data_IF_255784813135
#
_entry.id   IF_255784813135
#
_cell.length_a   1.000
_cell.length_b   1.000
_cell.length_c   1.000
_cell.angle_alpha   90.00
_cell.angle_beta   90.00
_cell.angle_gamma   90.00
#
_symmetry.space_group_name_H-M   'P 1'
#
loop_
_entity.id
_entity.type
_entity.pdbx_description
1 polymer ?
#
# COMPACT_ATOMS: atom_id res chain seq x y z
N UNK A 1 10.49 -2.43 -23.22
CA UNK A 1 11.36 -2.63 -22.32
C UNK A 1 12.57 -1.88 -21.81
N UNK A 2 12.47 -0.98 -20.36
CA UNK A 2 13.42 -0.11 -20.42
C UNK A 2 14.34 -0.66 -18.98
N UNK A 3 14.46 -1.62 -18.83
CA UNK A 3 16.04 -1.61 -17.38
C UNK A 3 17.15 -0.18 -18.22
N UNK A 4 16.94 0.54 -17.19
CA UNK A 4 18.40 1.64 -17.76
C UNK A 4 19.39 1.56 -16.43
N UNK A 5 20.32 2.04 -15.97
CA UNK A 5 21.07 2.75 -14.98
C UNK A 5 20.41 3.49 -14.42
N UNK A 6 19.60 4.29 -14.16
CA UNK A 6 18.39 4.75 -13.28
C UNK A 6 17.56 3.74 -12.95
N UNK A 7 16.79 2.83 -13.43
CA UNK A 7 15.75 1.88 -13.13
C UNK A 7 16.42 0.70 -11.91
N UNK A 8 17.77 0.51 -12.12
CA UNK A 8 18.11 -0.12 -11.28
C UNK A 8 18.45 1.24 -10.10
N UNK A 9 19.37 1.62 -10.57
CA UNK A 9 19.53 2.91 -8.94
C UNK A 9 18.65 2.35 -8.35
N UNK A 10 16.98 2.88 -8.51
CA UNK A 10 16.10 2.81 -8.23
C UNK A 10 15.51 1.38 -7.40
N UNK A 11 16.14 0.74 -7.98
CA UNK A 11 16.09 -0.77 -7.33
C UNK A 11 16.23 -0.97 -6.39
N UNK A 12 18.01 -0.83 -6.38
CA UNK A 12 19.04 -0.97 -5.59
C UNK A 12 19.11 0.06 -4.40
N UNK A 13 18.71 1.36 -4.44
CA UNK A 13 17.92 2.65 -3.51
C UNK A 13 16.70 1.65 -2.54
N UNK A 14 15.95 1.11 -3.06
CA UNK A 14 14.59 0.11 -2.76
C UNK A 14 15.01 -0.59 -2.11
N UNK A 15 16.23 -1.41 -2.48
CA UNK A 15 16.53 -2.85 -1.53
C UNK A 15 17.22 -1.89 0.07
N UNK A 16 17.98 -1.17 -0.23
CA UNK A 16 19.25 -0.27 1.02
C UNK A 16 18.43 -0.03 1.99
N UNK A 17 17.19 0.89 1.57
CA UNK A 17 16.27 1.44 2.44
C UNK A 17 14.98 0.47 3.10
N UNK A 18 15.00 -0.18 2.63
CA UNK A 18 14.00 -1.47 3.29
C UNK A 18 15.01 -2.39 4.34
N UNK A 19 16.63 -2.59 3.91
CA UNK A 19 16.90 -3.45 4.80
C UNK A 19 17.15 -2.07 5.87
N UNK A 20 17.59 -1.11 5.76
CA UNK A 20 17.82 0.03 6.96
C UNK A 20 16.19 0.08 8.24
N UNK A 21 15.21 -0.20 7.66
CA UNK A 21 14.07 -0.14 7.94
C UNK A 21 13.60 -1.60 8.72
N UNK A 22 13.93 -2.52 8.29
CA UNK A 22 14.29 -3.81 8.83
C UNK A 22 15.29 -3.88 9.91
N UNK A 23 16.31 -2.92 10.07
CA UNK A 23 17.16 -3.06 10.69
C UNK A 23 17.37 -2.46 11.82
N UNK A 24 16.41 -1.04 11.67
CA UNK A 24 15.71 0.18 12.45
C UNK A 24 14.68 -0.87 13.68
N UNK A 25 13.56 -1.40 12.86
CA UNK A 25 13.13 -2.53 13.59
C UNK A 25 13.04 -3.66 14.47
N UNK A 26 14.23 -4.16 14.10
CA UNK A 26 14.62 -4.94 15.10
C UNK A 26 15.61 -4.32 16.33
N UNK A 27 15.95 -3.13 15.88
CA UNK A 27 16.58 -1.75 17.08
C UNK A 27 14.96 -1.67 18.00
N UNK A 28 14.43 -1.13 17.42
CA UNK A 28 13.11 -0.99 18.02
C UNK A 28 12.62 -1.63 19.27
N UNK A 29 12.56 -2.93 18.77
CA UNK A 29 12.04 -4.13 19.12
C UNK A 29 12.72 -4.60 20.39
N UNK A 30 14.25 -4.68 20.41
CA UNK A 30 15.20 -4.86 21.04
C UNK A 30 14.89 -3.83 22.27
N UNK A 31 14.67 -2.17 21.97
CA UNK A 31 14.80 -1.12 22.88
C UNK A 31 14.19 -1.10 24.02
N UNK A 32 13.20 -2.03 24.62
CA UNK A 32 12.56 -1.70 25.56
C UNK A 32 13.25 -3.17 27.21
N UNK A 33 13.89 -4.41 26.26
CA UNK A 33 14.55 -5.07 26.85
C UNK A 33 15.87 -4.22 27.31
N UNK A 34 16.78 -3.15 26.46
CA UNK A 34 17.71 -2.29 26.74
C UNK A 34 17.41 -1.34 28.32
N UNK A 35 16.32 -0.31 28.15
CA UNK A 35 15.88 0.24 29.10
C UNK A 35 15.54 -0.84 29.74
N UNK A 36 15.04 -1.90 30.49
CA UNK A 36 14.62 -3.22 31.58
C UNK A 36 15.94 -3.40 31.78
N UNK A 37 16.81 -3.51 31.17
CA UNK A 37 18.44 -4.14 31.79
C UNK A 37 19.15 -2.56 32.44
N UNK A 38 18.81 -1.64 32.41
CA UNK A 38 19.46 -0.41 32.50
C UNK A 38 18.94 0.19 33.75
N UNK A 39 17.54 0.19 33.97
CA UNK A 39 16.81 0.02 35.34
C UNK A 39 17.15 -0.60 36.54
N UNK A 40 17.34 -2.20 36.00
CA UNK A 40 18.06 -3.00 37.16
C UNK A 40 19.15 -2.92 37.74
N UNK A 41 20.17 -2.30 36.63
CA UNK A 41 21.37 -1.87 37.13
C UNK A 41 21.39 -0.86 38.15
N UNK A 42 20.39 0.28 37.80
CA UNK A 42 20.01 1.72 38.40
C UNK A 42 19.96 0.83 40.23
N UNK A 43 18.86 -0.18 40.19
CA UNK A 43 18.50 -0.67 41.15
C UNK A 43 19.53 -1.69 42.40
N UNK A 44 20.23 -2.32 41.73
CA UNK A 44 21.04 -3.15 41.91
C UNK A 44 21.77 -2.35 42.96
N UNK A 45 22.65 -0.93 42.07
CA UNK A 45 23.00 -0.15 42.99
C UNK A 45 22.67 0.08 44.20
N UNK A 46 21.52 0.94 44.38
CA UNK A 46 20.83 1.11 45.33
C UNK A 46 20.83 0.11 46.58
N UNK A 47 20.55 -1.44 46.10
CA UNK A 47 20.66 -2.47 47.01
C UNK A 47 22.23 -2.75 47.60
N UNK A 48 23.38 -2.49 46.40
CA UNK A 48 24.70 -2.04 47.25
C UNK A 48 24.56 -0.95 48.30
N UNK A 49 24.18 -0.25 48.10
CA UNK A 49 24.22 1.26 48.65
C UNK A 49 23.91 0.81 50.13
N UNK A 50 22.75 0.16 50.37
CA UNK A 50 21.62 -0.45 51.27
C UNK A 50 22.56 -1.15 52.05
N UNK A 51 23.30 -2.17 51.92
CA UNK A 51 23.66 -3.48 51.95
C UNK A 51 24.92 -2.83 52.86
N UNK A 52 25.82 -1.97 52.37
CA UNK A 52 27.05 -1.35 52.83
C UNK A 52 27.02 -0.68 53.92
N UNK A 53 25.99 0.44 53.80
CA UNK A 53 25.48 1.49 54.72
C UNK A 53 25.25 0.67 55.97
N UNK A 54 24.12 -0.58 56.14
CA UNK A 54 23.62 -1.38 56.61
C UNK A 54 24.57 -2.21 57.55
N UNK A 55 25.51 -3.05 56.68
CA UNK A 55 26.54 -3.59 57.48
C UNK A 55 28.06 -2.43 58.03
N UNK A 56 27.96 -1.45 58.23
CA UNK A 56 28.96 -0.64 58.65
C UNK A 56 29.08 -0.24 60.09
N UNK A 57 29.66 -0.40 60.47
CA UNK A 57 30.08 -0.48 61.86
C UNK A 57 30.75 0.88 62.49
N UNK A 58 29.64 1.29 63.79
CA UNK A 58 29.74 2.48 63.97
C UNK A 58 30.06 2.49 65.40
N UNK A 59 30.21 1.28 65.72
CA UNK A 59 30.78 0.88 67.58
C UNK A 59 31.85 1.37 68.29
N UNK A 60 32.60 1.63 67.22
CA UNK A 60 33.63 2.60 67.31
C UNK A 60 34.02 3.94 68.10
N UNK A 61 32.58 4.55 67.46
CA UNK A 61 33.02 5.59 67.64
C UNK A 61 31.58 6.40 68.31
N UNK A 62 31.09 5.60 69.19
CA UNK A 62 30.13 5.99 70.50
C UNK A 62 28.82 6.46 70.16
N UNK A 63 28.88 6.77 68.92
CA UNK A 63 27.33 7.39 68.39
C UNK A 63 26.53 6.62 67.48
N UNK A 64 25.34 6.92 67.93
CA UNK A 64 23.91 6.14 67.10
C UNK A 64 23.51 6.90 65.87
N UNK A 65 24.18 6.26 64.90
CA UNK A 65 24.11 6.37 63.31
C UNK A 65 22.98 5.59 62.58
N UNK A 66 22.01 5.17 63.35
CA UNK A 66 20.48 4.79 62.41
C UNK A 66 19.88 5.99 61.78
N UNK A 67 19.63 6.82 61.99
CA UNK A 67 19.35 8.47 61.53
C UNK A 67 20.11 8.77 60.93
N UNK A 68 21.39 8.38 60.49
CA UNK A 68 21.92 8.83 59.40
C UNK A 68 22.25 7.69 58.67
N UNK A 69 22.43 6.37 58.62
CA UNK A 69 22.37 5.48 58.21
C UNK A 69 20.70 5.24 56.60
N UNK A 70 19.10 5.33 57.55
CA UNK A 70 18.41 5.71 56.83
C UNK A 70 18.26 6.81 56.10
N UNK A 71 18.77 8.02 56.38
CA UNK A 71 19.14 9.15 55.71
C UNK A 71 19.77 8.67 54.05
N UNK A 72 20.92 8.04 54.19
CA UNK A 72 21.68 7.55 53.66
C UNK A 72 20.88 7.33 52.16
N UNK A 73 20.13 5.67 52.81
CA UNK A 73 19.10 5.06 52.12
C UNK A 73 18.51 5.85 51.14
N UNK A 74 17.73 6.45 51.82
CA UNK A 74 16.41 7.53 51.57
C UNK A 74 17.42 8.14 50.14
N UNK A 75 18.38 8.99 50.67
CA UNK A 75 18.82 9.42 49.23
C UNK A 75 19.15 8.97 48.07
N UNK A 76 19.76 7.51 48.75
CA UNK A 76 20.42 6.88 47.68
C UNK A 76 19.12 6.60 46.77
N UNK A 77 17.87 6.14 47.05
CA UNK A 77 16.78 5.67 46.64
C UNK A 77 15.82 7.07 46.15
N UNK A 78 15.99 8.09 46.38
CA UNK A 78 15.58 9.05 45.70
C UNK A 78 16.26 9.53 44.35
N UNK A 79 17.93 9.09 44.62
CA UNK A 79 18.46 9.63 42.80
C UNK A 79 18.17 8.70 41.91
N UNK A 80 17.82 7.26 42.74
CA UNK A 80 18.19 6.19 41.64
C UNK A 80 17.03 6.42 40.90
N UNK A 81 15.63 6.90 41.95
CA UNK A 81 14.37 6.88 41.08
C UNK A 81 14.41 7.94 39.76
N UNK A 82 14.95 9.48 40.35
CA UNK A 82 15.58 9.93 39.57
C UNK A 82 16.19 10.00 38.48
N UNK A 83 17.05 9.22 38.30
CA UNK A 83 18.16 8.19 37.62
C UNK A 83 16.82 7.36 36.39
N UNK A 84 16.26 6.93 37.06
CA UNK A 84 15.38 5.73 36.06
C UNK A 84 14.43 6.68 35.42
N UNK A 85 13.91 7.86 35.91
CA UNK A 85 12.60 8.71 35.14
C UNK A 85 13.80 9.19 33.88
N UNK A 86 14.70 9.59 34.31
CA UNK A 86 15.79 10.18 33.22
C UNK A 86 16.21 8.97 32.24
N UNK A 87 16.17 8.11 32.34
CA UNK A 87 16.72 6.73 31.67
C UNK A 87 15.58 6.79 30.99
N UNK A 88 13.97 6.86 31.53
CA UNK A 88 12.53 6.50 30.66
C UNK A 88 12.45 7.88 29.72
N UNK A 89 13.02 8.98 30.09
CA UNK A 89 12.63 10.18 29.23
C UNK A 89 13.63 9.61 28.02
N UNK A 90 14.81 10.16 28.45
CA UNK A 90 16.29 9.76 27.38
C UNK A 90 14.90 8.31 26.35
N UNK A 91 15.02 7.25 26.83
CA UNK A 91 14.48 5.88 26.62
C UNK A 91 13.23 6.26 25.37
N UNK A 92 12.36 7.20 25.94
CA UNK A 92 11.15 7.64 24.64
C UNK A 92 11.70 8.70 23.75
N UNK A 93 12.48 9.69 24.05
CA UNK A 93 13.14 10.31 22.80
C UNK A 93 13.94 9.58 21.31
N UNK A 94 14.57 8.67 22.17
CA UNK A 94 15.20 7.90 21.31
C UNK A 94 14.56 6.84 20.70
N UNK A 95 13.60 5.54 21.57
CA UNK A 95 12.77 5.50 20.41
C UNK A 95 11.91 6.20 19.59
N UNK A 96 11.12 7.33 20.02
CA UNK A 96 10.96 8.45 18.67
C UNK A 96 11.99 8.59 18.08
N UNK A 97 12.83 8.98 17.96
CA UNK A 97 14.19 9.31 16.92
C UNK A 97 14.46 7.89 16.20
N UNK A 98 14.38 6.39 16.38
CA UNK A 98 14.29 5.39 15.42
C UNK A 98 13.31 5.25 15.07
N UNK A 99 12.02 5.20 15.81
CA UNK A 99 10.33 5.38 14.50
C UNK A 99 10.83 6.35 13.51
N UNK A 100 10.98 7.25 13.73
CA UNK A 100 10.71 8.45 12.94
C UNK A 100 11.97 8.09 11.54
N UNK A 101 13.07 7.74 11.77
CA UNK A 101 14.34 7.24 10.99
C UNK A 101 13.72 5.87 10.07
N UNK A 102 12.84 5.26 10.84
CA UNK A 102 12.45 3.80 10.16
C UNK A 102 11.14 4.31 9.14
N UNK A 103 10.37 4.89 9.34
CA UNK A 103 9.41 6.01 8.85
C UNK A 103 9.78 6.25 7.46
N UNK A 104 10.82 6.87 7.96
CA UNK A 104 11.18 7.68 6.89
C UNK A 104 11.90 6.76 5.75
N UNK A 105 12.96 5.96 5.94
CA UNK A 105 13.61 4.98 5.68
C UNK A 105 12.17 3.57 4.45
N UNK A 106 11.52 3.27 5.41
CA UNK A 106 10.11 2.77 4.39
C UNK A 106 9.87 3.63 3.69
N UNK A 107 9.25 4.94 3.94
CA UNK A 107 8.27 5.98 2.58
C UNK A 107 10.05 6.40 1.55
N UNK A 108 10.72 6.53 1.78
CA UNK A 108 12.17 6.45 0.38
C UNK A 108 12.11 5.36 -0.08
N UNK A 109 11.93 3.53 0.69
CA UNK A 109 11.93 2.23 -0.11
C UNK A 109 10.86 2.42 -1.12
N UNK A 110 9.79 2.17 -0.14
CA UNK A 110 8.39 2.56 -1.08
C UNK A 110 8.63 3.58 -2.55
N UNK A 111 8.91 4.65 -1.99
CA UNK A 111 9.30 5.48 -3.60
C UNK A 111 10.30 5.26 -4.56
N UNK A 112 11.69 4.83 -3.78
CA UNK A 112 12.58 4.32 -4.69
C UNK A 112 11.46 3.32 -5.44
N UNK A 113 11.21 2.05 -5.06
CA UNK A 113 10.23 1.44 -5.61
C UNK A 113 9.48 1.69 -6.44
N UNK A 114 8.25 2.37 -6.50
CA UNK A 114 7.75 3.02 -6.92
C UNK A 114 7.91 3.54 -8.43
N UNK A 115 9.16 4.33 -8.38
CA UNK A 115 10.39 4.89 -9.33
C UNK A 115 10.63 3.53 -10.73
N UNK A 116 11.31 2.66 -9.88
CA UNK A 116 11.66 1.59 -10.49
C UNK A 116 10.25 1.09 -11.13
N UNK A 117 9.22 0.51 -10.70
CA UNK A 117 7.89 0.10 -11.33
C UNK A 117 6.94 0.25 -12.51
N UNK A 118 6.84 2.34 -12.14
CA UNK A 118 6.57 3.39 -12.80
C UNK A 118 6.93 3.19 -14.75
N UNK A 119 8.23 2.49 -14.59
CA UNK A 119 9.01 1.91 -16.23
C UNK A 119 8.38 0.90 -16.60
N UNK A 120 7.18 0.47 -16.06
CA UNK A 120 7.18 -0.91 -16.64
C UNK A 120 7.81 -2.18 -17.02
N UNK A 121 9.10 -2.41 -15.71
CA UNK A 121 9.74 -3.17 -16.05
C UNK A 121 9.93 -4.68 -16.34
N UNK A 122 8.93 -5.05 -16.07
CA UNK A 122 7.97 -6.52 -16.54
C UNK A 122 7.12 -6.68 -17.28
N UNK A 123 7.06 -7.60 -18.24
CA UNK A 123 6.06 -7.66 -19.46
C UNK A 123 5.01 -8.09 -18.59
N UNK A 124 3.78 -6.29 -18.92
CA UNK A 124 2.90 -7.01 -18.68
C UNK A 124 1.70 -8.02 -19.66
N UNK A 125 1.36 -9.11 -19.21
CA UNK A 125 -0.23 -9.80 -19.59
C UNK A 125 -1.63 -8.96 -19.50
N UNK A 126 -2.00 -8.83 -18.46
CA UNK A 126 -3.40 -7.94 -18.16
C UNK A 126 -3.22 -7.06 -17.43
N UNK A 127 -3.96 -6.19 -17.05
CA UNK A 127 -4.18 -5.31 -16.17
C UNK A 127 -5.68 -4.98 -15.92
N UNK A 128 -5.74 -4.72 -14.52
CA UNK A 128 -7.58 -4.17 -13.95
C UNK A 128 -7.31 -2.98 -12.94
N UNK A 129 -8.08 -1.90 -13.59
CA UNK A 129 -8.33 -0.83 -12.60
C UNK A 129 -9.49 -1.00 -11.96
N UNK A 130 -9.66 -0.49 -11.26
CA UNK A 130 -10.24 -0.98 -9.60
C UNK A 130 -10.65 1.30 -9.52
N UNK A 131 -12.25 1.42 -9.19
CA UNK A 131 -12.01 3.28 -9.17
C UNK A 131 -13.49 2.76 -8.14
N UNK A 132 -13.34 3.56 -6.71
CA UNK A 132 -14.51 3.66 -6.02
C UNK A 132 -14.34 4.64 -5.52
N UNK A 133 -15.92 5.26 -5.25
CA UNK A 133 -16.50 6.09 -4.04
C UNK A 133 -16.75 5.76 -3.04
N UNK A 134 -15.56 6.69 -2.16
CA UNK A 134 -15.55 6.38 -0.53
C UNK A 134 -15.74 7.82 0.23
N UNK A 135 -16.69 7.97 0.75
CA UNK A 135 -16.88 9.12 1.91
C UNK A 135 -16.61 10.42 1.38
N UNK A 136 -17.35 10.60 -0.11
CA UNK A 136 -17.43 12.11 -0.53
C UNK A 136 -15.92 11.93 -1.94
N UNK A 137 -15.44 10.55 -1.74
CA UNK A 137 -13.87 10.92 -2.46
C UNK A 137 -13.39 9.68 -4.00
N UNK A 138 -12.82 9.88 -4.18
CA UNK A 138 -12.63 8.72 -5.39
C UNK A 138 -11.41 7.84 -4.82
N UNK A 139 -11.27 6.51 -4.79
CA UNK A 139 -10.20 5.63 -4.55
C UNK A 139 -9.93 4.94 -5.89
N UNK A 140 -8.93 4.54 -6.36
CA UNK A 140 -8.21 4.11 -7.30
C UNK A 140 -7.08 3.18 -7.35
N UNK A 141 -7.23 2.10 -7.68
CA UNK A 141 -6.11 0.92 -7.80
C UNK A 141 -6.00 0.38 -8.92
N UNK A 142 -4.54 0.17 -9.67
CA UNK A 142 -4.44 -0.98 -10.91
C UNK A 142 -3.75 -1.75 -10.09
N UNK A 143 -4.02 -2.83 -10.59
CA UNK A 143 -3.82 -4.37 -10.73
C UNK A 143 -2.44 -5.11 -12.09
N UNK A 144 -1.22 -4.89 -12.21
CA UNK A 144 -0.96 -5.70 -13.27
C UNK A 144 -0.15 -7.28 -12.89
N UNK A 145 -0.68 -7.43 -14.02
CA UNK A 145 -0.35 -8.71 -13.94
C UNK A 145 1.13 -9.33 -15.24
N UNK A 146 2.20 -9.83 -14.37
CA UNK A 146 2.83 -9.82 -16.04
C UNK A 146 3.54 -11.94 -15.88
N UNK A 147 4.48 -11.66 -16.64
CA UNK A 147 4.96 -12.86 -16.82
C UNK A 147 6.12 -13.18 -16.02
N UNK A 148 5.97 -14.84 -15.27
CA UNK A 148 7.14 -15.18 -14.53
C UNK A 148 6.64 -15.26 -13.15
N UNK A 149 4.86 -15.15 -12.85
CA UNK A 149 4.13 -15.23 -11.56
C UNK A 149 4.53 -13.99 -10.99
N UNK A 150 4.56 -12.50 -11.43
CA UNK A 150 4.81 -11.57 -10.88
C UNK A 150 3.63 -10.70 -11.08
N UNK A 151 3.20 -10.10 -10.12
CA UNK A 151 2.17 -9.01 -10.04
C UNK A 151 2.51 -7.64 -9.39
N UNK A 152 1.82 -6.69 -9.22
CA UNK A 152 2.15 -5.40 -8.83
C UNK A 152 0.90 -4.90 -9.02
N UNK A 153 0.47 -3.65 -7.57
CA UNK A 153 -0.39 -2.84 -7.17
C UNK A 153 -0.25 -1.44 -7.64
N UNK A 154 -0.59 -0.78 -8.04
CA UNK A 154 0.17 1.10 -7.76
C UNK A 154 -1.55 1.18 -7.15
N UNK A 155 -1.33 2.38 -6.40
CA UNK A 155 -2.77 3.08 -5.81
C UNK A 155 -2.46 4.54 -7.17
N UNK A 156 -3.35 4.49 -7.76
CA UNK A 156 -3.76 5.96 -8.36
C UNK A 156 -4.32 7.20 -7.73
N UNK A 157 -3.76 8.54 -8.45
CA UNK A 157 -4.38 9.51 -8.39
C UNK A 157 -5.80 10.17 -8.54
N UNK A 158 -6.34 10.28 -7.76
CA UNK A 158 -7.54 10.59 -8.74
C UNK A 158 -8.40 12.20 -8.80
N UNK A 159 -7.69 12.64 -8.16
CA UNK A 159 -7.49 14.21 -7.81
C UNK A 159 -6.35 14.79 -9.17
N UNK A 160 -5.71 13.98 -9.87
CA UNK A 160 -5.34 14.53 -11.62
C UNK A 160 -6.10 14.35 -12.37
N UNK A 161 -7.33 13.95 -12.33
CA UNK A 161 -8.23 13.65 -13.27
C UNK A 161 -9.28 14.66 -12.72
N UNK A 162 -9.58 15.45 -13.93
CA UNK A 162 -10.65 17.02 -13.65
C UNK A 162 -11.99 15.98 -13.05
N UNK A 163 -12.58 15.14 -14.03
CA UNK A 163 -13.68 13.73 -14.00
C UNK A 163 -13.95 13.50 -12.32
N UNK A 164 -12.74 13.33 -11.90
CA UNK A 164 -12.78 12.32 -10.53
C UNK A 164 -12.72 13.16 -9.24
N UNK A 165 -12.73 14.73 -9.91
CA UNK A 165 -12.24 15.59 -8.46
C UNK A 165 -13.16 15.96 -7.61
N UNK A 166 -14.47 15.39 -8.34
CA UNK A 166 -15.71 15.45 -7.51
C UNK A 166 -16.69 14.25 -7.86
N UNK A 167 -18.11 14.13 -6.95
CA UNK A 167 -19.23 13.28 -7.09
C UNK A 167 -19.08 13.13 -8.65
N UNK A 168 -19.31 12.25 -9.20
CA UNK A 168 -19.89 11.93 -11.05
C UNK A 168 -21.43 11.51 -10.62
N UNK A 169 -22.31 12.49 -11.08
CA UNK A 169 -23.70 11.73 -11.13
C UNK A 169 -23.64 11.66 -12.73
N UNK A 170 -24.61 10.59 -12.95
CA UNK A 170 -25.03 10.41 -14.56
C UNK A 170 -25.59 11.36 -15.32
N UNK A 171 -26.30 11.96 -14.72
CA UNK A 171 -26.66 13.39 -15.58
C UNK A 171 -25.35 14.35 -16.48
N UNK A 172 -24.31 14.18 -15.25
CA UNK A 172 -22.98 14.93 -16.10
C UNK A 172 -22.71 14.27 -17.24
N UNK A 173 -22.73 12.70 -17.31
CA UNK A 173 -22.31 12.09 -18.79
C UNK A 173 -23.69 11.95 -19.39
N UNK A 174 -25.04 11.84 -19.32
CA UNK A 174 -25.91 11.74 -20.43
C UNK A 174 -26.84 11.83 -19.07
N UNK A 175 -27.62 12.77 -20.01
CA UNK A 175 -29.25 13.18 -19.00
C UNK A 175 -30.25 12.85 -19.64
N UNK A 176 -31.12 12.10 -18.30
CA UNK A 176 -32.66 11.65 -19.25
C UNK A 176 -32.84 10.34 -19.38
N UNK A 177 -31.35 9.63 -18.94
CA UNK A 177 -31.17 8.13 -18.96
C UNK A 177 -32.29 7.24 -18.13
N UNK A 178 -32.91 6.69 -18.73
CA UNK A 178 -33.70 5.70 -18.15
C UNK A 178 -33.69 4.43 -18.21
N UNK A 179 -33.83 3.31 -17.55
CA UNK A 179 -33.40 1.57 -17.21
C UNK A 179 -34.57 1.20 -16.81
N UNK A 180 -34.92 0.21 -17.94
CA UNK A 180 -36.37 -0.08 -17.56
C UNK A 180 -36.23 -1.14 -16.08
N UNK A 181 -36.98 -1.21 -15.45
CA UNK A 181 -36.30 -2.26 -13.55
C UNK A 181 -37.23 -3.10 -13.86
N UNK A 182 -38.69 -2.92 -13.84
CA UNK A 182 -39.62 -3.84 -13.31
C UNK A 182 -40.92 -3.89 -14.75
N UNK A 183 -41.69 -5.06 -14.33
CA UNK A 183 -42.89 -5.46 -15.15
C UNK A 183 -44.19 -4.51 -14.39
N UNK A 184 -44.73 -3.61 -14.73
CA UNK A 184 -45.87 -3.04 -13.74
C UNK A 184 -46.97 -3.81 -14.39
N UNK A 185 -48.03 -3.49 -13.47
CA UNK A 185 -49.51 -4.29 -13.97
C UNK A 185 -50.38 -2.85 -14.33
N UNK A 186 -50.74 -2.74 -14.88
CA UNK A 186 -51.95 -1.62 -15.63
C UNK A 186 -52.94 -2.21 -14.88
N UNK A 187 -53.30 -0.97 -14.07
CA UNK A 187 -55.05 -1.69 -13.51
C UNK A 187 -56.13 -1.94 -14.93
N UNK A 188 -55.92 -0.99 -15.86
CA UNK A 188 -56.69 -0.64 -16.74
C UNK A 188 -56.62 -1.47 -18.29
N UNK A 189 -55.46 -1.82 -18.48
CA UNK A 189 -55.10 -2.86 -19.53
C UNK A 189 -54.33 -4.18 -19.33
N UNK A 190 -54.48 -5.21 -20.76
CA UNK A 190 -53.53 -6.04 -20.22
C UNK A 190 -52.22 -6.29 -20.77
N UNK A 191 -51.96 -5.12 -20.73
CA UNK A 191 -51.08 -5.34 -21.91
C UNK A 191 -49.69 -4.71 -20.27
N UNK A 192 -48.68 -5.28 -20.41
CA UNK A 192 -47.62 -5.06 -19.03
C UNK A 192 -46.80 -4.12 -19.28
N UNK A 193 -46.93 -3.12 -18.68
CA UNK A 193 -46.64 -1.81 -18.35
C UNK A 193 -44.78 -2.29 -17.90
N UNK A 194 -44.14 -0.96 -18.35
CA UNK A 194 -42.70 -1.47 -17.70
C UNK A 194 -42.76 0.03 -17.17
N UNK A 195 -42.09 -0.49 -16.04
CA UNK A 195 -41.12 0.71 -14.56
C UNK A 195 -40.13 1.16 -15.03
N UNK A 196 -40.18 2.16 -14.78
CA UNK A 196 -38.29 3.01 -15.69
C UNK A 196 -37.16 3.53 -13.80
N UNK A 197 -35.96 3.07 -13.62
CA UNK A 197 -35.59 3.97 -12.99
C UNK A 197 -34.99 5.12 -13.96
N UNK A 198 -34.89 6.30 -13.42
CA UNK A 198 -34.18 7.52 -13.98
C UNK A 198 -33.08 7.97 -13.56
N UNK A 199 -31.62 7.98 -14.00
CA UNK A 199 -30.77 8.05 -13.36
C UNK A 199 -29.33 8.81 -13.19
N UNK A 200 -30.59 10.49 -13.57
CA UNK A 200 -29.86 11.74 -13.38
C UNK A 200 -29.20 12.26 -12.12
N UNK A 201 -29.27 11.07 -11.18
CA UNK A 201 -29.31 11.43 -9.45
C UNK A 201 -28.28 10.51 -9.25
N UNK A 202 -28.17 8.97 -9.89
CA UNK A 202 -27.00 8.06 -9.68
C UNK A 202 -25.81 8.64 -9.58
N UNK A 203 -24.93 7.84 -8.91
CA UNK A 203 -23.49 8.04 -8.71
C UNK A 203 -22.63 6.98 -8.96
N UNK A 204 -21.10 7.69 -9.70
CA UNK A 204 -20.60 6.63 -10.15
C UNK A 204 -19.91 5.82 -8.90
N UNK A 205 -20.40 4.57 -8.53
CA UNK A 205 -19.88 4.13 -7.22
C UNK A 205 -18.91 3.01 -7.61
N UNK A 206 -18.30 2.50 -8.65
CA UNK A 206 -17.88 1.43 -9.30
C UNK A 206 -17.58 1.36 -10.23
N UNK A 207 -15.94 1.49 -10.57
CA UNK A 207 -15.84 0.94 -11.79
C UNK A 207 -14.83 -0.14 -11.97
N UNK A 208 -14.67 -1.59 -12.56
CA UNK A 208 -13.86 -2.08 -12.47
C UNK A 208 -13.40 -1.97 -14.46
N UNK A 209 -12.37 -1.82 -14.72
CA UNK A 209 -12.00 -1.50 -16.15
C UNK A 209 -10.57 -2.61 -16.42
N UNK A 210 -10.35 -3.28 -17.59
CA UNK A 210 -9.54 -4.35 -18.46
C UNK A 210 -9.56 -4.00 -19.38
N UNK A 211 -8.75 -4.04 -20.51
CA UNK A 211 -9.03 -4.23 -22.21
C UNK A 211 -9.91 -4.83 -22.53
N UNK A 212 -10.53 -5.60 -21.63
CA UNK A 212 -11.78 -7.20 -22.50
C UNK A 212 -12.72 -6.72 -21.98
N UNK A 213 -12.53 -5.56 -21.16
CA UNK A 213 -14.41 -5.15 -20.36
C UNK A 213 -14.34 -3.98 -19.37
N UNK A 214 -15.28 -3.67 -19.53
CA UNK A 214 -15.68 -2.41 -18.51
C UNK A 214 -17.03 -3.29 -17.34
N UNK A 215 -16.86 -3.26 -16.07
CA UNK A 215 -18.05 -3.18 -15.42
C UNK A 215 -18.42 -1.98 -14.37
N UNK A 216 -19.34 -1.35 -14.59
CA UNK A 216 -19.48 -0.09 -13.86
C UNK A 216 -20.49 -0.04 -12.88
N UNK A 217 -20.59 0.39 -11.52
CA UNK A 217 -21.54 0.24 -10.82
C UNK A 217 -22.39 1.70 -10.69
N UNK A 218 -23.58 1.92 -10.89
CA UNK A 218 -23.98 3.73 -10.27
C UNK A 218 -25.10 3.07 -9.23
N UNK A 219 -25.28 4.39 -8.19
CA UNK A 219 -25.91 4.39 -7.18
C UNK A 219 -26.61 5.49 -6.84
N UNK A 220 -27.88 5.14 -6.34
CA UNK A 220 -28.51 6.32 -6.32
C UNK A 220 -28.80 6.15 -4.37
N UNK A 221 -27.68 7.31 -4.03
CA UNK A 221 -27.71 7.16 -2.24
C UNK A 221 -29.10 7.69 -1.45
N UNK A 222 -29.97 8.42 -2.03
CA UNK A 222 -31.31 8.88 -1.68
C UNK A 222 -32.20 7.03 -1.15
N UNK A 223 -31.70 6.01 -2.37
CA UNK A 223 -32.79 5.05 -2.16
C UNK A 223 -31.93 3.82 -2.33
N UNK A 224 -30.67 3.77 -2.26
CA UNK A 224 -29.88 3.07 -2.32
C UNK A 224 -29.31 1.50 -3.31
N UNK A 225 -30.54 2.38 -4.12
CA UNK A 225 -31.05 1.07 -5.54
C UNK A 225 -29.74 1.45 -6.65
N UNK A 226 -28.80 0.46 -7.15
CA UNK A 226 -27.88 -0.13 -7.79
C UNK A 226 -28.22 -0.86 -8.84
N UNK A 227 -27.75 -0.05 -10.00
CA UNK A 227 -27.88 -0.41 -11.54
C UNK A 227 -26.12 -0.89 -11.75
N UNK A 228 -25.87 -2.30 -12.46
CA UNK A 228 -24.86 -2.52 -12.64
C UNK A 228 -24.52 -3.16 -14.01
N UNK A 229 -23.62 -2.10 -15.08
CA UNK A 229 -23.88 -2.73 -16.45
C UNK A 229 -22.23 -3.45 -16.74
N UNK A 230 -22.46 -4.27 -17.31
CA UNK A 230 -20.97 -5.14 -18.00
C UNK A 230 -20.66 -4.88 -19.46
N UNK A 231 -19.60 -4.33 -19.80
CA UNK A 231 -20.08 -4.60 -21.13
C UNK A 231 -18.11 -5.18 -21.68
N UNK A 232 -18.95 -5.78 -22.29
CA UNK A 232 -17.55 -6.51 -23.21
C UNK A 232 -16.51 -6.11 -24.07
N UNK A 233 -15.76 -6.05 -24.52
CA UNK A 233 -15.16 -4.65 -25.49
C UNK A 233 -14.84 -5.78 -26.32
N UNK A 234 -14.83 -6.69 -26.40
CA UNK A 234 -14.76 -8.10 -27.90
C UNK A 234 -15.78 -8.36 -28.02
N UNK A 235 -17.36 -8.21 -27.52
CA UNK A 235 -18.59 -8.81 -28.14
C UNK A 235 -19.70 -7.78 -27.57
N UNK A 236 -19.60 -6.56 -28.10
CA UNK A 236 -20.18 -5.06 -27.86
C UNK A 236 -21.67 -5.53 -27.65
N UNK A 237 -22.12 -6.28 -28.07
CA UNK A 237 -23.65 -6.48 -28.02
C UNK A 237 -24.17 -7.83 -26.95
N UNK A 238 -23.14 -7.95 -26.22
CA UNK A 238 -23.62 -8.65 -24.81
C UNK A 238 -23.70 -8.32 -23.82
N UNK A 239 -23.91 -6.81 -24.11
CA UNK A 239 -23.95 -6.27 -22.42
C UNK A 239 -25.15 -6.89 -21.85
N UNK A 240 -24.68 -6.82 -20.15
CA UNK A 240 -25.52 -7.25 -19.26
C UNK A 240 -25.55 -6.22 -18.23
N UNK A 241 -27.11 -5.81 -17.98
CA UNK A 241 -27.88 -5.12 -17.54
C UNK A 241 -28.36 -5.23 -15.83
N UNK A 242 -27.58 -5.53 -14.68
CA UNK A 242 -28.21 -6.05 -13.69
C UNK A 242 -29.02 -4.52 -12.71
N UNK A 243 -30.27 -4.31 -11.82
CA UNK A 243 -31.12 -3.64 -11.04
C UNK A 243 -31.24 -4.36 -9.70
N UNK A 244 -30.63 -3.57 -8.37
CA UNK A 244 -30.69 -3.96 -7.71
C UNK A 244 -31.52 -2.71 -6.51
N UNK A 245 -32.84 -3.48 -5.75
CA UNK A 245 -33.22 -2.74 -4.59
C UNK A 245 -33.54 -3.22 -3.25
N UNK A 246 -34.59 -2.36 -2.61
CA UNK A 246 -34.90 -3.14 -1.19
C UNK A 246 -35.77 -4.51 -1.54
N UNK A 247 -36.31 -4.37 -2.74
CA UNK A 247 -37.30 -5.93 -2.86
C UNK A 247 -36.35 -6.59 -3.89
N UNK A 248 -34.92 -6.74 -4.13
CA UNK A 248 -34.61 -7.65 -4.77
C UNK A 248 -33.88 -6.68 -5.42
N UNK A 249 -33.16 -8.33 -6.73
CA UNK A 249 -32.17 -7.75 -7.91
C UNK A 249 -32.74 -8.98 -9.10
N UNK A 250 -32.83 -7.66 -10.13
CA UNK A 250 -33.14 -7.68 -11.21
C UNK A 250 -32.52 -7.94 -12.82
N UNK A 251 -32.61 -9.10 -13.31
CA UNK A 251 -31.50 -9.27 -14.72
C UNK A 251 -32.45 -8.68 -15.55
N UNK A 252 -32.21 -7.34 -15.71
CA UNK A 252 -32.60 -6.53 -16.69
C UNK A 252 -32.84 -6.78 -18.00
N UNK A 253 -31.70 -7.62 -18.43
CA UNK A 253 -30.95 -8.09 -20.25
C UNK A 253 -31.77 -9.07 -20.24
N UNK A 254 -31.61 -9.94 -18.89
CA UNK A 254 -31.89 -11.65 -19.53
C UNK A 254 -33.28 -11.40 -19.47
N UNK A 255 -34.71 -10.43 -19.00
CA UNK A 255 -36.00 -10.12 -19.39
C UNK A 255 -36.21 -10.01 -20.56
N UNK A 256 -36.59 -10.93 -21.64
CA UNK A 256 -37.42 -10.48 -22.81
C UNK A 256 -37.99 -9.51 -23.02
N UNK A 257 -39.27 -8.53 -22.22
CA UNK A 257 -39.84 -7.81 -21.82
C UNK A 257 -39.08 -6.48 -21.74
N UNK A 258 -38.36 -6.35 -20.97
CA UNK A 258 -37.43 -5.04 -19.93
C UNK A 258 -36.17 -5.05 -21.13
N UNK A 259 -35.56 -5.80 -21.79
CA UNK A 259 -33.98 -5.68 -22.60
C UNK A 259 -34.80 -5.14 -24.11
N UNK A 260 -35.95 -5.16 -24.40
CA UNK A 260 -36.55 -4.62 -25.75
C UNK A 260 -36.86 -3.00 -25.34
N UNK A 261 -36.63 -2.24 -24.12
CA UNK A 261 -36.95 -1.31 -23.92
C UNK A 261 -35.58 -0.44 -23.33
N UNK A 262 -34.14 -1.39 -23.39
CA UNK A 262 -33.30 -0.77 -22.83
C UNK A 262 -32.73 -0.20 -24.32
N UNK A 263 -32.16 1.04 -23.98
CA UNK A 263 -30.93 1.96 -25.10
C UNK A 263 -29.83 1.40 -24.96
N UNK A 264 -29.27 0.18 -25.66
CA UNK A 264 -27.59 -0.19 -25.76
C UNK A 264 -26.80 1.56 -26.13
N UNK A 265 -27.43 2.40 -26.49
CA UNK A 265 -26.29 3.06 -27.48
C UNK A 265 -26.23 3.94 -26.68
N UNK A 266 -26.58 4.19 -26.08
CA UNK A 266 -26.49 5.29 -24.69
C UNK A 266 -25.59 3.99 -23.51
N UNK A 267 -25.94 3.33 -23.54
CA UNK A 267 -24.97 2.57 -22.19
C UNK A 267 -23.32 2.49 -22.83
N UNK A 268 -23.53 2.30 -24.42
CA UNK A 268 -22.41 1.52 -24.90
C UNK A 268 -21.84 3.36 -24.44
N UNK A 269 -22.13 4.02 -24.91
CA UNK A 269 -21.59 5.60 -24.92
C UNK A 269 -20.94 6.12 -23.39
N UNK A 270 -21.99 5.77 -22.32
CA UNK A 270 -21.26 5.94 -21.35
C UNK A 270 -20.23 4.95 -20.95
N UNK A 271 -20.45 3.59 -21.23
CA UNK A 271 -18.89 3.10 -20.93
C UNK A 271 -17.75 3.04 -21.36
N UNK A 272 -17.74 3.89 -22.89
CA UNK A 272 -16.88 4.33 -23.46
C UNK A 272 -16.45 5.33 -23.02
N UNK A 273 -17.56 6.38 -22.57
CA UNK A 273 -16.59 7.80 -21.93
C UNK A 273 -15.90 7.11 -20.26
N UNK A 274 -16.66 6.44 -19.41
CA UNK A 274 -15.93 5.52 -18.09
C UNK A 274 -14.50 5.26 -18.60
N UNK A 275 -14.65 4.19 -19.72
CA UNK A 275 -12.92 3.62 -20.15
C UNK A 275 -12.35 4.97 -20.38
N UNK A 276 -12.61 5.98 -20.99
CA UNK A 276 -11.63 7.12 -21.55
C UNK A 276 -11.04 7.80 -20.12
N UNK A 277 -12.13 8.03 -19.25
CA UNK A 277 -11.44 8.66 -17.95
C UNK A 277 -10.69 7.25 -17.18
N UNK A 278 -10.94 6.28 -16.83
CA UNK A 278 -10.00 4.80 -16.51
C UNK A 278 -8.65 4.85 -17.23
N UNK A 279 -8.33 5.07 -18.54
CA UNK A 279 -7.20 5.44 -18.84
C UNK A 279 -6.97 6.54 -18.88
N UNK A 280 -7.27 8.21 -18.57
CA UNK A 280 -6.57 8.55 -17.83
C UNK A 280 -5.90 8.63 -17.27
N UNK A 281 -6.93 7.74 -15.86
CA UNK A 281 -6.36 7.42 -14.34
C UNK A 281 -4.89 6.63 -14.79
N UNK A 282 -4.93 5.73 -15.42
CA UNK A 282 -3.89 4.88 -15.29
C UNK A 282 -2.56 5.29 -15.73
N UNK A 283 -2.21 6.62 -16.11
CA UNK A 283 -1.44 7.38 -16.07
C UNK A 283 -0.67 8.43 -15.15
N UNK A 284 -1.58 7.99 -13.85
CA UNK A 284 -1.86 8.94 -12.85
C UNK A 284 -1.26 8.13 -11.62
N UNK A 285 -0.25 7.21 -11.84
CA UNK A 285 0.10 6.22 -10.86
C UNK A 285 1.13 7.15 -9.46
N UNK A 286 0.38 6.49 -8.45
CA UNK A 286 0.74 7.34 -7.20
C UNK A 286 2.05 6.54 -6.49
N UNK A 287 1.73 5.73 -6.20
CA UNK A 287 2.78 4.74 -5.59
C UNK A 287 2.37 3.46 -5.68
N UNK A 288 3.55 2.61 -5.61
CA UNK A 288 3.27 1.15 -5.44
C UNK A 288 2.50 0.43 -3.90
N UNK A 289 1.88 -0.32 -3.72
CA UNK A 289 1.48 -0.74 -2.35
C UNK A 289 1.08 -2.26 -2.87
N UNK A 290 1.29 -2.72 -3.42
CA UNK A 290 1.80 -4.67 -3.30
C UNK A 290 2.68 -4.39 -4.71
N UNK A 291 3.86 -5.30 -4.19
CA UNK A 291 4.67 -6.73 -5.34
C UNK A 291 4.66 -7.86 -4.83
N UNK A 292 4.18 -9.02 -5.92
CA UNK A 292 4.08 -10.17 -5.64
C UNK A 292 4.75 -10.97 -6.21
N UNK A 293 5.63 -11.75 -5.85
CA UNK A 293 6.54 -13.09 -6.70
C UNK A 293 6.01 -14.19 -6.58
N UNK A 294 5.45 -14.83 -6.84
CA UNK A 294 4.93 -16.42 -6.41
C UNK A 294 3.94 -15.98 -5.56
N UNK A 295 3.88 -16.87 -4.64
CA UNK A 295 2.76 -16.21 -3.29
C UNK A 295 3.29 -15.72 -2.60
N UNK A 296 4.40 -14.50 -2.61
CA UNK A 296 4.64 -14.05 -1.68
C UNK A 296 4.49 -12.39 -1.75
N UNK A 297 4.00 -11.42 -1.15
CA UNK A 297 3.89 -10.21 -1.51
C UNK A 297 5.36 -9.48 -0.72
N UNK A 298 6.05 -8.83 -1.12
CA UNK A 298 7.40 -8.44 -0.85
C UNK A 298 7.51 -7.20 0.36
N UNK A 299 6.56 -6.37 0.15
CA UNK A 299 6.29 -5.20 0.74
C UNK A 299 5.31 -5.38 2.10
N UNK A 300 4.58 -6.42 2.15
CA UNK A 300 4.32 -7.05 3.38
C UNK A 300 5.29 -7.82 4.20
N UNK A 301 5.90 -8.27 3.94
CA UNK A 301 7.32 -9.22 4.45
C UNK A 301 8.55 -8.11 4.24
N UNK A 302 8.30 -6.72 4.17
CA UNK A 302 9.33 -5.79 4.08
C UNK A 302 10.45 -6.57 3.23
N UNK A 303 10.74 -7.44 1.90
CA UNK A 303 12.31 -8.10 1.78
C UNK A 303 11.77 -7.65 0.51
N UNK A 304 12.74 -7.15 -0.40
CA UNK A 304 12.62 -6.60 -1.67
C UNK A 304 13.93 -8.12 -2.03
N UNK A 305 15.02 -8.19 -1.43
CA UNK A 305 15.88 -9.06 -1.91
C UNK A 305 15.75 -10.23 -2.89
N UNK A 306 14.41 -10.69 -2.83
CA UNK A 306 14.24 -11.55 -4.10
C UNK A 306 13.32 -10.94 -5.65
N UNK A 307 13.52 -9.64 -5.38
CA UNK A 307 13.03 -9.02 -6.38
C UNK A 307 14.26 -8.36 -7.27
N UNK A 308 15.24 -7.89 -6.53
CA UNK A 308 16.33 -7.60 -7.31
C UNK A 308 17.45 -8.71 -7.96
N UNK A 309 17.21 -9.93 -7.28
CA UNK A 309 17.91 -11.20 -7.57
C UNK A 309 17.12 -11.34 -8.53
N UNK A 310 15.82 -11.93 -9.06
CA UNK A 310 14.62 -11.73 -10.12
C UNK A 310 15.21 -10.89 -10.79
N UNK A 311 15.49 -9.58 -10.90
CA UNK A 311 15.99 -8.59 -12.22
C UNK A 311 17.12 -9.10 -12.72
N UNK A 312 17.98 -8.81 -12.27
CA UNK A 312 19.82 -9.11 -12.11
C UNK A 312 19.93 -10.50 -13.15
N UNK A 313 18.92 -11.10 -12.56
CA UNK A 313 18.99 -12.92 -13.47
C UNK A 313 18.46 -12.85 -14.75
N UNK A 314 17.18 -11.92 -14.98
CA UNK A 314 16.27 -11.71 -16.16
C UNK A 314 16.88 -10.83 -17.07
N UNK A 315 17.44 -10.09 -16.95
CA UNK A 315 18.13 -9.01 -17.49
C UNK A 315 19.84 -8.77 -17.42
N UNK A 316 20.32 -9.63 -16.90
CA UNK A 316 21.36 -10.11 -16.67
C UNK A 316 22.64 -9.59 -17.66
N UNK A 317 22.03 -10.08 -19.38
CA UNK A 317 22.38 -8.89 -20.59
C UNK A 317 22.67 -7.42 -20.87
N UNK A 318 21.39 -6.90 -20.27
CA UNK A 318 21.12 -5.01 -19.75
C UNK A 318 22.09 -4.98 -19.19
N UNK A 319 22.18 -5.32 -17.82
CA UNK A 319 23.03 -5.35 -16.90
C UNK A 319 24.42 -5.80 -17.25
N UNK A 320 25.08 -6.77 -17.36
CA UNK A 320 25.88 -6.52 -18.31
C UNK A 320 26.57 -5.25 -19.09
N UNK A 321 25.79 -4.98 -19.79
CA UNK A 321 25.97 -3.37 -20.92
C UNK A 321 26.15 -2.82 -19.87
N UNK A 322 24.99 -2.51 -19.32
CA UNK A 322 25.42 -0.99 -18.45
C UNK A 322 26.84 -0.99 -17.59
N UNK A 323 27.21 -2.24 -17.28
CA UNK A 323 28.17 -2.27 -15.88
C UNK A 323 29.90 -2.30 -17.11
N UNK A 324 29.19 -2.83 -18.53
CA UNK A 324 30.58 -2.62 -18.75
C UNK A 324 30.84 -1.90 -19.33
N UNK A 325 30.05 -0.77 -20.19
CA UNK A 325 29.67 0.78 -21.08
C UNK A 325 29.73 1.68 -19.76
N UNK A 326 30.11 1.35 -18.17
CA UNK A 326 30.52 1.99 -16.91
C UNK A 326 29.06 3.32 -16.92
N UNK A 327 27.95 2.45 -16.99
CA UNK A 327 26.89 3.33 -16.70
C UNK A 327 27.00 3.02 -15.42
N UNK A 328 26.90 1.74 -14.57
CA UNK A 328 27.01 1.35 -13.31
C UNK A 328 28.22 0.52 -12.64
N UNK A 329 28.72 1.34 -11.93
CA UNK A 329 29.82 1.29 -11.29
C UNK A 329 29.51 0.19 -10.38
N UNK A 330 30.78 -1.74 -9.98
CA UNK A 330 30.72 -2.38 -9.58
C UNK A 330 30.79 -1.97 -7.69
N UNK A 331 32.24 -0.93 -8.13
CA UNK A 331 32.48 -0.48 -6.35
C UNK A 331 31.52 0.69 -5.90
N UNK A 332 30.78 1.35 -6.78
CA UNK A 332 29.45 1.85 -5.83
C UNK A 332 28.23 1.04 -5.35
N UNK A 333 28.14 0.30 -6.39
CA UNK A 333 27.45 -0.93 -5.94
C UNK A 333 27.54 -1.87 -4.34
N UNK A 334 28.92 -1.97 -4.43
CA UNK A 334 29.75 -2.43 -3.26
C UNK A 334 29.69 -1.41 -2.16
N UNK A 335 29.55 -0.84 -2.15
CA UNK A 335 29.85 0.86 -1.23
C UNK A 335 27.98 1.40 -0.63
N UNK A 336 27.18 0.75 -1.68
CA UNK A 336 26.11 0.93 -1.28
C UNK A 336 25.58 -0.19 -0.17
N UNK A 337 25.63 -1.34 -0.70
CA UNK A 337 25.26 -2.47 -0.58
C UNK A 337 25.98 -3.46 0.60
N UNK A 338 27.43 -2.74 0.80
CA UNK A 338 28.03 -3.46 2.06
C UNK A 338 27.20 -3.66 3.44
N UNK A 339 26.46 -2.59 3.37
CA UNK A 339 25.47 -2.71 5.01
C UNK A 339 24.44 -3.86 4.92
N UNK A 340 23.81 -4.29 3.83
CA UNK A 340 23.21 -5.14 3.58
C UNK A 340 23.37 -6.64 4.32
N UNK A 341 24.36 -6.88 3.24
CA UNK A 341 25.07 -8.28 3.38
C UNK A 341 26.84 -8.22 2.75
N UNK A 342 27.47 -8.49 3.16
CA UNK A 342 29.21 -8.85 2.16
C UNK A 342 29.04 -9.48 1.01
N UNK A 343 28.61 -10.17 1.09
CA UNK A 343 28.68 -10.90 -0.12
C UNK A 343 27.58 -10.45 -1.15
N UNK A 344 26.32 -9.98 -0.81
CA UNK A 344 25.12 -9.89 -1.54
C UNK A 344 25.73 -9.04 -3.48
N UNK A 345 26.42 -8.30 -3.36
CA UNK A 345 27.16 -7.64 -4.39
C UNK A 345 27.55 -9.10 -5.66
N UNK A 346 28.73 -9.88 -4.95
CA UNK A 346 29.23 -11.47 -5.62
C UNK A 346 28.06 -12.16 -6.10
N UNK A 347 26.73 -12.02 -5.00
CA UNK A 347 25.82 -12.92 -5.82
C UNK A 347 25.06 -12.35 -6.81
N UNK A 348 24.97 -11.39 -6.37
CA UNK A 348 24.03 -10.26 -8.09
C UNK A 348 25.17 -10.33 -9.11
N UNK A 349 26.49 -10.18 -8.91
CA UNK A 349 27.42 -10.17 -10.19
C UNK A 349 27.08 -11.57 -10.61
N UNK A 350 27.10 -12.79 -9.76
CA UNK A 350 27.00 -14.01 -10.15
C UNK A 350 25.49 -14.54 -11.30
N UNK A 351 24.62 -14.08 -10.44
CA UNK A 351 23.24 -14.24 -11.28
C UNK A 351 22.98 -13.17 -12.26
N UNK A 352 23.87 -12.21 -12.69
CA UNK A 352 24.16 -11.32 -13.31
C UNK A 352 24.98 -11.87 -14.82
N UNK A 353 25.87 -12.83 -14.41
CA UNK A 353 26.96 -13.47 -15.08
C UNK A 353 27.85 -12.79 -15.28
N UNK A 354 28.43 -12.38 -14.29
CA UNK A 354 29.18 -11.16 -14.42
C UNK A 354 30.35 -11.79 -13.94
N UNK A 355 31.72 -11.98 -14.18
CA UNK A 355 32.65 -12.93 -13.53
C UNK A 355 33.70 -11.31 -13.19
N UNK A 356 34.20 -11.53 -12.18
CA UNK A 356 34.96 -9.98 -11.34
C UNK A 356 36.62 -10.14 -12.54
#
# INVERSE_FOLDING_TARGET
MAITAESISNLIDALVYMENYRKGKGDYENFSILVESRKKIADNFVLEIKNTVQNFDFSQTGIDASDVKNKIIEFASLAVSQIKEKIEARARDDQNAIKQKMDGDLNRSIGSLSLFMIQDPFHIIDYTVYLNHVSGSYQARAVYRCDDNISYEFSLNCSLVPELKDTVYMSSISKGIRIPVRKGRSLMSSEVSVDYEKLDKYILSYVEYSPKYINVMIENEDTLSQISFFYPVDNPDMIRIDYKDDSGKVNVDGDPILSKYIDYKTIRSISGYIAGVMQNLMARKKTVTSVIIGDTNLLEKSDLLPLVKYVFQKYSYLVKGLISDGHISIDDLRTRLANINPNIVQDLMASAGVTQ
#
